data_IF_262660703757
#
_entry.id   IF_262660703757
#
_cell.length_a   1.000
_cell.length_b   1.000
_cell.length_c   1.000
_cell.angle_alpha   90.00
_cell.angle_beta   90.00
_cell.angle_gamma   90.00
#
_symmetry.space_group_name_H-M   'P 1'
#
loop_
_entity.id
_entity.type
_entity.pdbx_description
1 polymer ?
#
# COMPACT_ATOMS: atom_id res chain seq x y z
N UNK A 1 11.53 -13.00 -13.21
CA UNK A 1 10.81 -11.90 -13.97
C UNK A 1 10.89 -10.91 -13.66
N UNK A 2 11.67 -9.89 -14.17
CA UNK A 2 12.12 -8.52 -13.95
C UNK A 2 10.93 -7.57 -14.44
N UNK A 3 10.12 -6.90 -13.75
CA UNK A 3 9.24 -6.00 -14.17
C UNK A 3 10.04 -4.95 -14.81
N UNK A 4 10.32 -5.09 -16.07
CA UNK A 4 11.09 -3.90 -17.15
C UNK A 4 9.80 -3.31 -17.87
N UNK A 5 9.46 -1.97 -18.18
CA UNK A 5 8.70 -1.11 -18.41
C UNK A 5 9.11 -0.29 -19.45
N UNK A 6 10.55 -1.19 -20.26
CA UNK A 6 11.26 -0.59 -20.85
C UNK A 6 13.04 -0.46 -19.90
N UNK A 7 13.88 -0.38 -21.05
CA UNK A 7 15.38 -0.47 -20.53
C UNK A 7 15.56 0.80 -19.65
N UNK A 8 15.22 1.47 -19.58
CA UNK A 8 15.53 2.76 -18.59
C UNK A 8 14.47 2.66 -17.31
N UNK A 9 13.60 2.02 -17.51
CA UNK A 9 12.64 2.08 -16.09
C UNK A 9 13.68 0.80 -14.90
N UNK A 10 14.10 1.09 -14.28
CA UNK A 10 14.39 0.64 -12.96
C UNK A 10 13.67 0.79 -11.58
N UNK A 11 13.01 0.19 -11.01
CA UNK A 11 12.25 0.02 -9.73
C UNK A 11 13.20 -0.34 -8.82
N UNK A 12 13.41 0.05 -7.26
CA UNK A 12 13.65 -1.08 -6.16
C UNK A 12 12.74 -1.49 -5.32
N UNK A 13 11.82 -0.90 -5.24
CA UNK A 13 10.35 -0.70 -4.40
C UNK A 13 9.53 -1.88 -5.06
N UNK A 14 9.22 -2.86 -4.15
CA UNK A 14 8.10 -4.08 -4.74
C UNK A 14 7.10 -3.88 -3.60
N UNK A 15 5.94 -4.86 -3.49
CA UNK A 15 5.19 -5.41 -2.70
C UNK A 15 4.54 -6.52 -3.26
N UNK A 16 4.54 -7.78 -2.12
CA UNK A 16 4.16 -8.79 -2.45
C UNK A 16 2.99 -9.00 -2.65
N UNK A 17 1.87 -9.59 -3.84
CA UNK A 17 0.46 -9.66 -3.35
C UNK A 17 -0.06 -10.42 -2.14
N UNK A 18 -0.75 -9.78 -1.63
CA UNK A 18 -1.30 -9.85 -0.45
C UNK A 18 -0.38 -9.64 0.78
N UNK A 19 0.65 -8.53 1.10
CA UNK A 19 1.42 -8.42 1.73
C UNK A 19 2.40 -9.69 2.51
N UNK A 20 3.90 -8.79 2.55
CA UNK A 20 4.66 -9.46 3.28
C UNK A 20 4.20 -10.42 4.29
N UNK A 21 3.86 -9.68 5.64
CA UNK A 21 3.33 -10.21 6.58
C UNK A 21 1.94 -11.84 6.01
N UNK A 22 1.69 -11.61 4.98
CA UNK A 22 0.68 -12.52 5.10
C UNK A 22 1.60 -14.11 4.60
N UNK A 23 2.55 -13.85 3.77
CA UNK A 23 3.40 -14.72 3.62
C UNK A 23 4.66 -15.38 4.75
N UNK A 24 4.74 -14.40 5.83
CA UNK A 24 5.74 -14.97 6.76
C UNK A 24 5.09 -15.65 7.42
N UNK A 25 3.58 -15.51 8.02
CA UNK A 25 2.80 -16.04 8.93
C UNK A 25 2.46 -17.73 7.85
N UNK A 26 2.80 -18.00 6.68
CA UNK A 26 2.36 -18.92 6.33
C UNK A 26 3.51 -19.98 5.65
N UNK A 27 4.93 -19.53 5.07
CA UNK A 27 5.84 -19.77 5.08
C UNK A 27 6.97 -18.82 5.39
N UNK A 28 7.27 -18.82 6.56
CA UNK A 28 8.58 -18.17 7.09
C UNK A 28 9.66 -18.69 6.50
N UNK A 29 10.09 -19.72 6.29
CA UNK A 29 11.25 -20.39 5.24
C UNK A 29 11.83 -19.99 4.10
N UNK A 30 10.47 -20.04 3.22
CA UNK A 30 10.43 -19.56 1.89
C UNK A 30 10.44 -17.89 2.10
N UNK A 31 10.02 -17.48 3.06
CA UNK A 31 10.04 -15.53 3.36
C UNK A 31 11.91 -15.48 3.49
N UNK A 32 12.28 -15.85 4.41
CA UNK A 32 13.42 -15.57 4.88
C UNK A 32 14.62 -15.94 3.89
N UNK A 33 14.21 -16.77 3.00
CA UNK A 33 15.21 -17.08 1.68
C UNK A 33 14.81 -15.91 0.50
N UNK A 34 13.64 -15.39 0.47
CA UNK A 34 13.21 -14.75 -0.71
C UNK A 34 13.42 -13.26 -0.08
N UNK A 35 13.56 -12.79 1.63
CA UNK A 35 13.87 -11.71 1.75
C UNK A 35 15.75 -11.69 1.65
N UNK A 36 16.33 -12.49 1.78
CA UNK A 36 17.98 -12.89 1.24
C UNK A 36 18.23 -12.74 -0.24
N UNK A 37 16.86 -12.97 -0.95
CA UNK A 37 17.38 -12.59 -2.25
C UNK A 37 16.61 -11.11 -2.90
N UNK A 38 15.96 -10.77 -2.05
CA UNK A 38 15.63 -9.15 -2.16
C UNK A 38 16.74 -8.50 -1.73
N UNK A 39 16.85 -8.82 -0.59
CA UNK A 39 18.31 -7.71 -0.02
C UNK A 39 19.90 -8.09 -1.25
N UNK A 40 20.14 -9.01 -1.46
CA UNK A 40 21.37 -8.96 -2.47
C UNK A 40 21.09 -8.94 -3.78
N UNK A 41 19.85 -8.05 -4.29
CA UNK A 41 19.64 -7.45 -5.35
C UNK A 41 19.39 -5.77 -5.05
N UNK A 42 19.22 -5.40 -3.81
CA UNK A 42 18.67 -4.24 -3.70
C UNK A 42 17.16 -3.93 -3.93
N UNK A 43 16.83 -5.25 -3.63
CA UNK A 43 15.02 -4.29 -3.34
C UNK A 43 14.67 -4.31 -1.91
N UNK A 44 13.26 -3.65 -2.12
CA UNK A 44 13.05 -3.72 -0.76
C UNK A 44 10.99 -3.55 -1.20
N UNK A 45 11.55 -4.38 0.34
CA UNK A 45 9.70 -4.61 0.39
C UNK A 45 8.90 -3.83 0.66
N UNK A 46 8.02 -3.47 0.88
CA UNK A 46 7.07 -2.36 1.55
C UNK A 46 5.45 -2.82 1.53
N UNK A 47 4.86 -2.99 2.52
CA UNK A 47 3.65 -2.99 3.47
C UNK A 47 2.95 -1.84 3.47
N UNK A 48 2.01 -1.89 4.08
CA UNK A 48 1.16 -0.81 4.27
C UNK A 48 0.86 -0.74 6.22
N UNK A 49 0.69 0.13 6.55
CA UNK A 49 0.27 0.31 7.95
C UNK A 49 -1.01 1.30 7.74
N UNK A 50 -2.01 1.76 6.90
CA UNK A 50 -2.87 2.40 6.99
C UNK A 50 -4.05 1.56 5.98
N UNK A 51 -5.05 1.59 6.09
CA UNK A 51 -6.44 0.80 5.21
C UNK A 51 -7.45 1.90 5.31
N UNK A 52 -7.73 2.00 4.28
CA UNK A 52 -9.34 2.57 4.06
C UNK A 52 -10.15 1.28 3.70
N UNK A 53 -9.93 -0.17 2.99
CA UNK A 53 -10.09 -1.47 3.30
C UNK A 53 -11.18 -1.26 1.98
N UNK A 54 -11.09 -0.82 0.92
CA UNK A 54 -11.39 -0.49 0.00
C UNK A 54 -11.54 -2.56 -1.15
N UNK A 55 -10.76 -3.14 -0.71
CA UNK A 55 -10.41 -4.21 -0.93
C UNK A 55 -11.23 -5.35 0.15
N UNK A 56 -12.09 -5.32 1.02
CA UNK A 56 -11.92 -6.06 2.64
C UNK A 56 -13.41 -6.15 2.68
N UNK A 57 -14.09 -7.15 2.92
CA UNK A 57 -15.52 -7.11 3.32
C UNK A 57 -16.48 -6.88 2.26
N UNK A 58 -17.83 -6.42 2.52
CA UNK A 58 -18.51 -5.49 1.88
C UNK A 58 -18.21 -4.85 1.22
N UNK A 59 -18.90 -4.59 -0.14
CA UNK A 59 -18.47 -3.42 -0.97
C UNK A 59 -19.11 -2.22 0.01
N UNK A 60 -17.63 -1.17 -0.33
CA UNK A 60 -18.14 -0.05 0.53
C UNK A 60 -18.01 1.03 -0.09
N UNK A 61 -18.85 2.35 -0.01
CA UNK A 61 -18.86 3.47 -1.11
C UNK A 61 -17.77 4.56 -0.03
N UNK A 62 -17.83 5.73 -0.94
CA UNK A 62 -16.74 6.61 -0.93
C UNK A 62 -16.53 7.35 0.62
N UNK A 63 -17.59 6.88 0.96
CA UNK A 63 -18.09 7.94 3.02
C UNK A 63 -17.76 6.66 3.62
N UNK A 64 -18.08 5.60 3.66
CA UNK A 64 -17.20 4.19 4.34
C UNK A 64 -16.11 4.91 3.95
N UNK A 65 -15.17 4.44 3.34
CA UNK A 65 -14.00 4.62 2.74
C UNK A 65 -12.99 5.46 3.16
N UNK A 66 -13.65 6.99 3.83
CA UNK A 66 -13.18 7.78 4.50
C UNK A 66 -13.35 7.34 5.82
N UNK A 67 -14.22 6.66 6.59
CA UNK A 67 -14.17 6.90 7.95
C UNK A 67 -13.80 5.56 7.64
N UNK A 68 -13.69 4.42 7.12
CA UNK A 68 -12.00 3.49 7.89
C UNK A 68 -11.10 4.18 7.74
N UNK A 69 -10.69 4.74 6.48
CA UNK A 69 -8.92 5.43 6.12
C UNK A 69 -8.83 6.28 7.77
N UNK A 70 -9.82 7.22 8.12
CA UNK A 70 -9.63 8.10 9.29
C UNK A 70 -9.32 7.44 10.30
N UNK A 71 -10.27 6.07 10.75
CA UNK A 71 -9.52 5.15 11.76
C UNK A 71 -8.37 4.47 12.40
N UNK A 72 -8.39 4.39 10.54
CA UNK A 72 -7.18 3.60 10.49
C UNK A 72 -5.42 4.32 10.71
N UNK A 73 -5.42 5.62 9.94
CA UNK A 73 -4.40 6.68 10.46
C UNK A 73 -4.22 7.10 11.65
N UNK A 74 -5.52 7.23 12.36
CA UNK A 74 -5.22 7.41 13.95
C UNK A 74 -4.04 8.55 13.84
N UNK A 75 -3.07 8.87 15.18
CA UNK A 75 -1.98 10.02 15.06
C UNK A 75 -0.96 9.35 14.39
N UNK A 76 -0.50 8.59 13.54
CA UNK A 76 0.51 7.95 12.69
C UNK A 76 1.59 8.95 12.56
N UNK A 77 2.56 9.13 12.89
CA UNK A 77 3.74 10.59 12.19
C UNK A 77 3.83 9.59 10.56
N UNK A 78 3.99 8.48 10.26
CA UNK A 78 4.03 8.04 8.72
C UNK A 78 3.06 7.13 8.61
N UNK A 79 2.07 7.47 7.46
CA UNK A 79 1.59 6.61 6.77
C UNK A 79 2.11 5.87 5.25
N UNK A 80 1.55 4.81 5.35
CA UNK A 80 1.52 4.36 3.78
C UNK A 80 0.27 3.46 3.94
N UNK A 81 -0.35 4.22 3.15
CA UNK A 81 -1.33 3.97 2.53
C UNK A 81 -1.99 3.20 1.63
N UNK A 82 -2.87 1.86 1.95
CA UNK A 82 -2.87 0.89 0.61
C UNK A 82 -4.33 1.25 0.37
N UNK A 83 -4.33 1.26 -0.97
CA UNK A 83 -5.36 1.94 -1.74
C UNK A 83 -5.16 0.94 -3.31
N UNK A 84 -6.55 0.62 -3.88
CA UNK A 84 -6.64 -0.35 -5.32
C UNK A 84 -7.03 1.14 -6.47
N UNK A 85 -6.28 1.09 -7.50
CA UNK A 85 -6.92 2.08 -8.88
C UNK A 85 -6.66 0.34 -9.72
N UNK A 86 -7.84 -0.02 -9.78
CA UNK A 86 -8.32 -1.24 -10.84
C UNK A 86 -9.44 -0.95 -11.41
N UNK A 87 -10.00 -1.63 -12.14
CA UNK A 87 -11.75 -1.72 -12.28
C UNK A 87 -12.36 -2.25 -10.93
N UNK A 88 -13.74 -1.44 -10.63
CA UNK A 88 -14.70 -1.56 -9.60
C UNK A 88 -14.06 -0.63 -8.59
N UNK A 89 -13.12 -0.38 -8.87
CA UNK A 89 -12.45 0.54 -7.47
C UNK A 89 -12.77 2.45 -7.71
N UNK A 90 -14.00 3.00 -8.14
CA UNK A 90 -14.47 3.98 -8.61
C UNK A 90 -14.80 4.78 -7.00
N UNK A 91 -15.39 3.70 -6.02
CA UNK A 91 -15.79 4.57 -5.04
C UNK A 91 -14.22 5.12 -4.39
N UNK A 92 -13.40 4.22 -4.33
CA UNK A 92 -11.83 4.58 -4.06
C UNK A 92 -11.44 5.90 -4.50
N UNK A 93 -11.54 5.87 -6.17
CA UNK A 93 -11.39 7.40 -6.60
C UNK A 93 -12.14 8.34 -6.11
N UNK A 94 -12.94 8.03 -6.05
CA UNK A 94 -14.31 9.02 -5.25
C UNK A 94 -13.49 9.74 -4.24
N UNK A 95 -13.13 8.64 -3.07
CA UNK A 95 -12.70 8.87 -1.55
C UNK A 95 -11.27 10.18 -1.80
N UNK A 96 -10.69 9.57 -2.59
CA UNK A 96 -9.03 10.35 -2.57
C UNK A 96 -9.20 11.73 -2.40
N UNK A 97 -10.05 12.57 -3.11
CA UNK A 97 -9.88 14.10 -2.90
C UNK A 97 -10.26 14.47 -1.34
N UNK A 98 -10.96 13.62 -0.38
CA UNK A 98 -10.91 14.39 1.20
C UNK A 98 -10.23 13.19 1.80
N UNK A 99 -9.99 12.19 1.36
CA UNK A 99 -8.72 11.76 1.87
C UNK A 99 -7.03 12.58 2.31
N UNK A 100 -6.78 13.57 0.63
CA UNK A 100 -5.80 13.81 0.65
C UNK A 100 -6.35 15.28 1.14
N UNK A 101 -7.34 15.69 1.19
CA UNK A 101 -7.93 17.12 1.79
C UNK A 101 -7.73 16.76 3.75
N UNK A 102 -8.23 16.00 3.47
CA UNK A 102 -8.06 15.87 5.29
C UNK A 102 -6.47 15.53 6.03
N UNK A 103 -5.44 14.81 5.13
CA UNK A 103 -3.62 14.22 5.61
C UNK A 103 -3.42 16.00 5.23
N UNK A 104 -3.72 16.40 4.45
CA UNK A 104 -3.00 18.26 4.45
C UNK A 104 -3.12 19.01 5.43
N UNK A 105 -4.76 18.81 6.10
CA UNK A 105 -5.11 19.73 7.14
C UNK A 105 -4.00 18.81 8.28
N UNK A 106 -4.33 17.56 8.51
CA UNK A 106 -2.90 17.49 9.59
C UNK A 106 -1.99 17.84 9.86
N UNK A 107 -1.21 18.55 8.68
CA UNK A 107 0.22 18.71 8.15
C UNK A 107 1.20 17.87 7.62
N UNK A 108 0.34 16.53 7.15
CA UNK A 108 1.28 15.75 6.21
C UNK A 108 1.40 16.52 5.15
N UNK A 109 2.80 16.00 4.47
CA UNK A 109 3.17 15.75 3.19
C UNK A 109 3.43 14.32 2.43
N UNK A 110 3.10 14.64 1.08
CA UNK A 110 3.01 13.23 0.28
C UNK A 110 4.45 12.85 -0.29
N UNK A 111 5.17 11.84 -0.46
CA UNK A 111 6.05 11.44 -0.93
C UNK A 111 5.79 9.98 -2.04
N UNK A 112 6.99 9.69 -2.41
CA UNK A 112 6.85 8.84 -3.15
C UNK A 112 8.52 8.03 -2.64
N UNK A 113 7.92 6.47 -3.12
CA UNK A 113 9.17 5.63 -2.34
C UNK A 113 10.17 5.55 -4.18
N UNK A 114 11.06 5.44 -3.61
CA UNK A 114 12.20 5.20 -4.39
C UNK A 114 13.16 4.18 -3.91
#
# INVERSE_FOLDING_TARGET
MFLNLGQDFSTRVIRLPGGHMTWQKNDPNGMDALDKALRDKDYHQVDWNVLPKDTEGAPKNAEELIREFIKSIRTREKAVVLMHDTYGKEETAKALPEIITYLKKQGYEFKTIK
#
